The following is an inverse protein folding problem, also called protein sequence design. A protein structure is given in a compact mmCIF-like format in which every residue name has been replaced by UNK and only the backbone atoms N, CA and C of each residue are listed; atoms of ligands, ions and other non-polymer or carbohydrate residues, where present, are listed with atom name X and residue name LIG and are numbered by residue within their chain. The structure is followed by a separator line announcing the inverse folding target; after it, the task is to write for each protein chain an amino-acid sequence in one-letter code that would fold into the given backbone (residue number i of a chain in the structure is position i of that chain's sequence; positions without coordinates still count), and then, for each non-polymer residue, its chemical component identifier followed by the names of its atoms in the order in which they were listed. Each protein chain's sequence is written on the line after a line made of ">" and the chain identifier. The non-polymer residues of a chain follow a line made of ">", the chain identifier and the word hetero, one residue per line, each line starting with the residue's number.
data_IF_666829706845
#
_entry.id   IF_666829706845
#
_cell.length_a   1.000
_cell.length_b   1.000
_cell.length_c   1.000
_cell.angle_alpha   90.00
_cell.angle_beta   90.00
_cell.angle_gamma   90.00
#
_symmetry.space_group_name_H-M   'P 1'
#
loop_
_entity.id
_entity.type
_entity.pdbx_description
1 polymer ?
#
# COMPACT_ATOMS: atom_id res chain seq x y z
N UNK A 1 -17.27 12.73 8.97
CA UNK A 1 -17.76 14.18 8.67
C UNK A 1 -18.63 14.04 7.63
N UNK A 2 -19.15 13.71 6.49
CA UNK A 2 -20.65 13.52 5.66
C UNK A 2 -21.23 12.64 6.34
N UNK A 3 -22.55 12.80 6.15
CA UNK A 3 -23.71 12.16 7.15
C UNK A 3 -24.44 11.36 5.82
N UNK A 4 -24.94 10.06 5.29
CA UNK A 4 -25.93 10.06 4.54
C UNK A 4 -25.03 9.79 3.38
N UNK A 5 -23.55 9.38 2.80
CA UNK A 5 -22.70 9.34 1.22
C UNK A 5 -22.88 7.78 1.08
N UNK A 6 -22.59 7.44 0.06
CA UNK A 6 -22.69 6.09 -0.36
C UNK A 6 -21.30 6.90 -1.12
N UNK A 7 -20.21 6.10 -1.06
CA UNK A 7 -18.85 6.10 -1.31
C UNK A 7 -18.52 4.95 -2.23
N UNK A 8 -18.30 5.63 -3.86
CA UNK A 8 -18.02 4.53 -5.20
C UNK A 8 -16.78 4.53 -4.79
N UNK A 9 -15.90 3.79 -5.70
CA UNK A 9 -13.83 3.85 -5.56
C UNK A 9 -14.05 2.84 -6.90
N UNK A 10 -13.64 3.60 -7.45
CA UNK A 10 -12.78 3.17 -9.25
C UNK A 10 -11.37 3.06 -9.00
N UNK A 11 -10.78 1.88 -9.21
CA UNK A 11 -9.47 0.96 -9.47
C UNK A 11 -9.45 0.02 -10.40
N UNK A 12 -8.05 -0.36 -10.33
CA UNK A 12 -7.55 -1.19 -11.13
C UNK A 12 -8.27 -2.63 -10.70
N UNK A 13 -8.37 -3.71 -11.55
CA UNK A 13 -8.35 -5.13 -10.73
C UNK A 13 -7.54 -5.28 -9.63
N UNK A 14 -6.18 -5.00 -10.04
CA UNK A 14 -4.63 -5.22 -9.53
C UNK A 14 -4.70 -5.29 -7.93
N UNK A 15 -5.69 -3.82 -7.52
CA UNK A 15 -5.56 -3.00 -7.02
C UNK A 15 -7.03 -3.29 -5.42
N UNK A 16 -8.21 -4.91 -5.83
CA UNK A 16 -8.85 -4.57 -5.45
C UNK A 16 -9.23 -5.41 -4.21
N UNK A 17 -8.25 -6.38 -4.26
CA UNK A 17 -7.80 -7.22 -2.87
C UNK A 17 -7.19 -5.97 -1.72
N UNK A 18 -6.50 -4.91 -1.81
CA UNK A 18 -6.31 -3.72 -1.12
C UNK A 18 -7.27 -3.23 -0.39
N UNK A 19 -9.04 -3.24 -1.05
CA UNK A 19 -10.01 -2.16 -0.78
C UNK A 19 -11.16 -3.02 -0.71
N UNK A 20 -11.18 -4.44 -1.05
CA UNK A 20 -12.31 -5.05 -1.00
C UNK A 20 -12.95 -5.05 0.73
N UNK A 21 -12.14 -5.46 1.95
CA UNK A 21 -12.45 -5.34 2.77
C UNK A 21 -12.47 -3.84 3.65
N UNK A 22 -12.44 -2.64 2.79
CA UNK A 22 -12.87 -1.52 3.53
C UNK A 22 -14.25 -1.16 4.03
N UNK A 23 -14.73 -1.12 4.58
CA UNK A 23 -15.76 -0.86 5.29
C UNK A 23 -16.44 0.58 5.12
N UNK A 24 -15.46 1.79 4.68
CA UNK A 24 -15.79 2.82 4.22
C UNK A 24 -16.21 3.03 2.72
N UNK A 25 -15.98 1.90 2.10
CA UNK A 25 -16.43 2.17 0.45
C UNK A 25 -17.85 1.36 0.29
N UNK A 26 -18.48 1.92 0.22
CA UNK A 26 -19.82 0.65 -0.28
C UNK A 26 -19.61 -0.03 -1.74
N UNK A 27 -19.28 0.87 -2.57
CA UNK A 27 -18.76 0.04 -3.86
C UNK A 27 -17.62 0.27 -4.84
N UNK A 28 -17.33 -0.89 -5.07
CA UNK A 28 -16.19 -0.97 -6.18
C UNK A 28 -16.00 -1.08 -7.58
N UNK A 29 -15.53 -0.22 -8.35
CA UNK A 29 -15.87 -0.14 -9.76
C UNK A 29 -14.42 -0.83 -10.33
N UNK A 30 -14.36 -1.40 -11.13
CA UNK A 30 -12.49 -1.99 -11.48
C UNK A 30 -12.89 -1.26 -13.39
N UNK A 31 -11.44 -0.70 -13.22
CA UNK A 31 -11.19 -0.16 -14.90
C UNK A 31 -11.60 -1.11 -15.99
N UNK A 32 -10.84 -2.28 -15.69
CA UNK A 32 -11.34 -3.19 -16.70
C UNK A 32 -12.25 -3.72 -16.98
N UNK A 33 -13.62 -3.07 -16.10
CA UNK A 33 -15.06 -4.02 -16.13
C UNK A 33 -15.33 -3.29 -17.59
N UNK A 34 -15.94 -4.36 -18.13
CA UNK A 34 -17.18 -4.21 -19.42
C UNK A 34 -18.48 -2.80 -19.21
N UNK A 35 -18.52 -2.07 -20.27
CA UNK A 35 -19.17 -1.43 -19.88
C UNK A 35 -19.28 -0.44 -19.04
N UNK A 36 -17.90 -0.23 -18.48
CA UNK A 36 -17.67 0.59 -17.13
C UNK A 36 -18.30 1.96 -17.28
N UNK A 37 -18.12 2.88 -18.28
CA UNK A 37 -18.59 4.14 -18.20
C UNK A 37 -20.25 4.04 -18.12
N UNK A 38 -21.21 3.15 -18.73
CA UNK A 38 -22.60 2.76 -18.52
C UNK A 38 -23.19 2.42 -17.54
N UNK A 39 -22.39 1.83 -16.36
CA UNK A 39 -22.39 1.48 -14.80
C UNK A 39 -22.16 2.83 -13.78
N UNK A 40 -21.20 3.76 -14.45
CA UNK A 40 -20.73 4.75 -13.69
C UNK A 40 -21.66 5.78 -13.82
N UNK A 41 -22.59 5.75 -15.30
CA UNK A 41 -23.48 6.88 -15.44
C UNK A 41 -25.05 6.58 -14.54
N UNK A 42 -25.31 5.10 -14.82
CA UNK A 42 -26.20 4.72 -14.06
C UNK A 42 -26.39 5.20 -12.27
N UNK A 43 -25.49 5.17 -11.72
CA UNK A 43 -25.46 5.52 -10.05
C UNK A 43 -25.67 6.74 -9.81
N UNK A 44 -25.84 8.34 -10.98
CA UNK A 44 -25.85 9.05 -11.28
C UNK A 44 -24.87 9.57 -9.84
N UNK A 45 -23.69 10.06 -9.57
CA UNK A 45 -22.80 10.54 -8.75
C UNK A 45 -23.28 12.34 -8.74
N UNK A 46 -23.12 12.71 -7.14
CA UNK A 46 -22.94 14.10 -7.19
C UNK A 46 -22.05 14.54 -7.21
N UNK A 47 -20.36 13.93 -6.67
CA UNK A 47 -19.46 14.73 -6.81
C UNK A 47 -18.34 13.47 -6.86
N UNK A 48 -17.40 14.01 -7.77
CA UNK A 48 -15.96 13.27 -8.08
C UNK A 48 -14.49 13.61 -7.06
N UNK A 49 -14.60 13.24 -6.56
CA UNK A 49 -12.95 13.59 -5.57
C UNK A 49 -12.03 12.65 -6.78
N UNK A 50 -11.01 13.36 -7.46
CA UNK A 50 -9.94 12.64 -8.43
C UNK A 50 -8.60 12.24 -7.70
N UNK A 51 -8.78 11.67 -7.19
CA UNK A 51 -6.76 11.62 -6.68
C UNK A 51 -5.38 10.74 -7.26
N UNK A 52 -6.24 10.35 -8.47
CA UNK A 52 -5.14 10.28 -9.77
C UNK A 52 -4.82 11.37 -10.44
N UNK A 53 -5.41 12.27 -10.81
CA UNK A 53 -5.50 13.30 -11.61
C UNK A 53 -4.47 12.90 -13.07
N UNK A 54 -5.40 12.44 -13.62
CA UNK A 54 -4.29 12.02 -15.55
C UNK A 54 -5.46 11.80 -16.68
N UNK A 55 -4.77 11.77 -17.25
CA UNK A 55 -5.37 11.81 -19.28
C UNK A 55 -6.59 10.95 -18.78
N UNK A 56 -6.43 9.53 -18.25
CA UNK A 56 -7.87 8.88 -18.07
C UNK A 56 -8.84 9.65 -17.15
N UNK A 57 -8.74 9.63 -15.90
CA UNK A 57 -9.71 10.07 -14.70
C UNK A 57 -10.11 11.64 -15.57
N UNK A 58 -9.44 12.32 -16.13
CA UNK A 58 -10.44 13.38 -17.16
C UNK A 58 -10.74 12.80 -18.23
N UNK A 59 -10.89 12.12 -19.03
CA UNK A 59 -11.65 11.66 -19.81
C UNK A 59 -13.03 10.70 -18.77
N UNK A 60 -12.64 10.33 -17.95
CA UNK A 60 -14.27 9.59 -17.24
C UNK A 60 -14.86 11.07 -16.36
N UNK A 61 -13.80 11.98 -16.07
CA UNK A 61 -15.12 13.09 -15.55
C UNK A 61 -15.73 13.61 -16.22
N UNK A 62 -14.99 13.67 -17.14
CA UNK A 62 -15.81 14.53 -18.93
C UNK A 62 -16.82 13.64 -19.70
N UNK A 63 -17.01 12.55 -19.41
CA UNK A 63 -17.75 11.97 -19.96
C UNK A 63 -18.91 11.16 -18.89
N UNK A 64 -18.85 11.90 -17.40
CA UNK A 64 -19.75 11.83 -16.58
C UNK A 64 -20.64 13.54 -16.39
N UNK A 65 -19.81 13.94 -16.84
CA UNK A 65 -20.85 15.24 -16.39
C UNK A 65 -20.70 15.85 -15.07
N UNK A 66 -19.80 15.19 -13.69
CA UNK A 66 -20.54 15.42 -12.92
C UNK A 66 -19.26 16.20 -12.13
N UNK A 67 -19.68 17.27 -11.29
CA UNK A 67 -18.70 18.47 -10.40
C UNK A 67 -17.62 17.55 -9.92
N UNK A 68 -16.70 17.67 -9.81
CA UNK A 68 -15.32 17.38 -9.26
C UNK A 68 -14.13 18.16 -8.93
N UNK A 69 -13.15 17.66 -8.36
CA UNK A 69 -11.84 18.31 -7.58
C UNK A 69 -10.87 17.25 -7.76
N UNK A 70 -9.62 17.34 -8.29
CA UNK A 70 -8.60 16.92 -8.27
C UNK A 70 -7.58 17.14 -6.89
N UNK A 71 -7.02 16.22 -6.62
CA UNK A 71 -5.77 16.62 -6.26
C UNK A 71 -4.28 17.34 -6.75
N UNK A 72 -3.65 18.38 -5.92
CA UNK A 72 -2.76 18.95 -6.64
C UNK A 72 -1.49 17.95 -7.11
N UNK A 73 -0.95 17.63 -8.21
CA UNK A 73 0.00 16.88 -8.67
C UNK A 73 1.21 17.85 -8.47
N UNK A 74 1.58 19.27 -8.33
CA UNK A 74 2.82 19.94 -8.46
C UNK A 74 3.70 19.38 -9.19
N UNK A 75 3.35 18.86 -10.81
CA UNK A 75 4.64 18.63 -11.56
C UNK A 75 5.40 19.38 -12.10
N UNK A 76 4.68 21.02 -12.20
CA UNK A 76 6.11 22.11 -12.85
C UNK A 76 6.85 22.28 -11.53
N UNK A 77 6.22 22.12 -10.01
CA UNK A 77 7.50 22.24 -9.07
C UNK A 77 8.00 21.34 -8.78
N UNK A 78 7.86 19.95 -8.94
CA UNK A 78 8.36 18.62 -9.35
C UNK A 78 9.89 18.46 -10.42
N UNK A 79 9.10 19.28 -11.83
CA UNK A 79 10.13 19.37 -12.69
C UNK A 79 11.37 20.50 -12.38
N UNK A 80 10.56 21.73 -11.80
CA UNK A 80 11.78 22.65 -11.29
C UNK A 80 12.59 22.04 -10.21
N UNK A 81 12.24 21.12 -9.88
CA UNK A 81 13.37 20.94 -8.93
C UNK A 81 14.35 19.59 -9.23
N UNK A 82 13.91 18.82 -10.37
CA UNK A 82 14.73 17.90 -11.07
C UNK A 82 15.68 18.31 -11.94
N UNK A 83 14.91 19.16 -12.32
CA UNK A 83 16.06 19.77 -13.68
C UNK A 83 16.95 21.05 -13.09
N UNK A 84 16.41 21.57 -12.15
CA UNK A 84 16.85 23.13 -11.96
C UNK A 84 17.38 22.94 -10.58
N UNK A 85 16.94 22.03 -9.78
CA UNK A 85 17.56 21.74 -8.49
C UNK A 85 16.69 23.03 -7.43
N UNK A 86 15.26 24.02 -8.06
CA UNK A 86 14.85 24.62 -7.57
C UNK A 86 13.95 23.64 -6.80
N UNK A 87 13.98 24.40 -5.48
CA UNK A 87 12.99 23.59 -4.57
C UNK A 87 11.78 24.53 -3.91
N UNK A 88 10.68 24.48 -4.76
CA UNK A 88 9.24 24.95 -4.54
C UNK A 88 8.28 23.91 -3.94
N UNK A 89 8.55 22.68 -3.81
CA UNK A 89 7.52 21.95 -2.98
C UNK A 89 7.38 22.62 -1.85
N UNK A 90 5.80 22.14 -1.62
CA UNK A 90 5.07 22.76 -0.10
C UNK A 90 5.84 21.72 1.02
N UNK A 91 5.89 22.05 2.10
CA UNK A 91 6.33 20.89 3.08
C UNK A 91 4.89 20.40 3.28
N UNK A 92 3.74 19.66 2.86
CA UNK A 92 2.86 18.63 2.58
C UNK A 92 2.90 17.98 2.71
N UNK A 93 2.75 16.91 3.36
CA UNK A 93 1.98 15.22 3.58
C UNK A 93 1.47 14.83 2.33
N UNK A 94 1.82 13.87 1.47
CA UNK A 94 1.34 13.51 0.64
C UNK A 94 -0.58 13.04 0.91
N UNK A 95 -0.72 12.77 2.26
CA UNK A 95 -2.04 12.47 2.86
C UNK A 95 -3.04 14.01 2.53
N UNK A 96 -2.55 14.85 3.50
CA UNK A 96 -3.31 15.95 3.13
C UNK A 96 -3.21 16.87 2.22
N UNK A 97 -2.21 16.27 1.23
CA UNK A 97 -2.41 16.58 -0.36
C UNK A 97 -3.71 16.39 -0.94
N UNK A 98 -4.06 14.91 -0.07
CA UNK A 98 -4.78 14.27 -0.83
C UNK A 98 -6.38 14.78 -0.40
N UNK A 99 -6.42 15.59 1.19
CA UNK A 99 -7.87 15.96 1.22
C UNK A 99 -8.41 17.59 0.79
N UNK A 100 -7.29 17.77 -0.23
CA UNK A 100 -7.19 19.28 -1.00
C UNK A 100 -8.73 18.71 -1.63
N UNK A 101 -8.62 17.62 -2.88
CA UNK A 101 -9.59 17.37 -3.64
C UNK A 101 -10.79 17.33 -2.52
N UNK A 102 -11.10 17.08 -1.16
CA UNK A 102 -12.43 16.85 -0.98
C UNK A 102 -12.67 18.36 0.03
N UNK A 103 -12.18 19.42 -0.45
CA UNK A 103 -11.78 20.64 0.54
C UNK A 103 -13.40 21.26 0.14
N UNK A 104 -14.24 21.36 -1.00
CA UNK A 104 -15.38 21.44 -1.57
C UNK A 104 -16.58 20.80 -0.75
N UNK A 105 -16.38 19.46 0.03
CA UNK A 105 -17.04 18.97 1.07
C UNK A 105 -16.55 19.41 2.60
N UNK A 106 -15.94 19.95 2.79
CA UNK A 106 -15.80 20.50 4.03
C UNK A 106 -15.98 19.18 4.91
N UNK A 107 -14.50 18.00 4.56
CA UNK A 107 -13.75 17.31 4.91
C UNK A 107 -12.44 17.62 4.64
N UNK A 108 -12.16 17.28 6.10
CA UNK A 108 -10.59 17.23 6.47
C UNK A 108 -9.98 16.23 7.40
N UNK A 109 -8.47 15.96 7.26
CA UNK A 109 -7.69 14.85 7.69
C UNK A 109 -7.93 15.38 9.53
N UNK A 110 -8.46 14.23 10.04
CA UNK A 110 -8.81 14.00 11.61
C UNK A 110 -7.55 13.56 12.01
N UNK A 111 -6.53 13.12 11.29
CA UNK A 111 -5.29 12.78 11.85
C UNK A 111 -5.47 11.46 12.49
N UNK A 112 -6.21 10.34 12.52
CA UNK A 112 -6.10 9.24 12.93
C UNK A 112 -5.14 8.30 12.26
N UNK A 113 -4.70 8.86 11.19
CA UNK A 113 -3.50 7.80 10.53
C UNK A 113 -4.14 6.87 9.46
N UNK A 114 -3.67 6.07 8.83
CA UNK A 114 -4.49 5.57 8.04
C UNK A 114 -5.01 4.09 8.71
N UNK A 115 -5.86 3.21 7.92
CA UNK A 115 -6.54 2.09 7.57
C UNK A 115 -6.28 1.24 6.91
N UNK A 116 -6.13 -0.23 7.82
CA UNK A 116 -6.32 -1.23 6.66
C UNK A 116 -6.96 -2.28 7.18
N UNK A 117 -7.96 -2.94 6.57
CA UNK A 117 -8.84 -3.62 7.09
C UNK A 117 -8.49 -5.53 6.42
N UNK A 118 -8.73 -6.36 7.81
CA UNK A 118 -8.55 -7.68 7.61
C UNK A 118 -9.52 -8.49 7.80
N UNK A 119 -9.95 -9.56 7.04
CA UNK A 119 -10.93 -10.55 7.74
C UNK A 119 -10.14 -11.85 8.58
N UNK A 120 -10.84 -12.44 9.10
CA UNK A 120 -10.67 -13.70 9.70
C UNK A 120 -9.62 -14.64 8.64
N UNK A 121 -10.47 -14.75 7.52
CA UNK A 121 -9.63 -15.57 6.22
C UNK A 121 -8.70 -15.22 5.84
N UNK A 122 -8.26 -14.21 6.20
CA UNK A 122 -6.42 -13.09 6.03
C UNK A 122 -5.70 -13.80 6.65
N UNK A 123 -6.17 -14.44 8.05
CA UNK A 123 -5.37 -14.56 9.14
C UNK A 123 -4.39 -16.27 8.63
N UNK A 124 -3.11 -15.82 9.03
CA UNK A 124 -2.12 -17.52 8.31
C UNK A 124 -2.75 -18.31 9.91
N UNK A 125 -3.07 -19.55 9.97
CA UNK A 125 -3.22 -20.52 10.86
C UNK A 125 -1.48 -20.64 11.51
N UNK A 126 -1.81 -20.40 13.36
CA UNK A 126 -0.51 -20.21 13.42
C UNK A 126 0.08 -22.19 13.23
N UNK A 127 0.21 -23.05 12.70
CA UNK A 127 0.23 -24.20 12.38
C UNK A 127 0.79 -24.34 11.35
N UNK A 128 0.58 -23.46 9.87
CA UNK A 128 1.78 -22.92 8.94
C UNK A 128 2.67 -22.48 9.17
N UNK A 129 2.86 -22.14 10.37
CA UNK A 129 4.56 -21.68 10.28
C UNK A 129 5.30 -22.38 11.84
N UNK A 130 6.51 -22.78 11.41
CA UNK A 130 7.44 -23.23 12.61
C UNK A 130 6.97 -23.16 13.80
N UNK A 131 7.30 -23.66 14.60
CA UNK A 131 6.99 -23.64 16.55
C UNK A 131 7.63 -22.46 16.87
N UNK A 132 8.57 -22.60 16.34
CA UNK A 132 9.76 -20.99 16.73
C UNK A 132 9.15 -19.74 16.47
N UNK A 133 8.54 -20.06 15.54
CA UNK A 133 7.66 -18.77 15.13
C UNK A 133 6.74 -18.22 16.20
N UNK A 134 5.82 -18.98 16.66
CA UNK A 134 4.62 -18.85 17.63
C UNK A 134 5.00 -17.68 18.62
N UNK A 135 6.45 -17.54 19.27
CA UNK A 135 6.30 -16.75 20.47
C UNK A 135 6.82 -15.80 20.10
N UNK A 136 6.56 -14.99 18.19
CA UNK A 136 6.87 -13.94 17.94
C UNK A 136 8.22 -14.04 16.57
N UNK A 137 8.28 -12.93 15.80
CA UNK A 137 9.03 -12.86 14.65
C UNK A 137 8.80 -11.35 14.13
N UNK A 138 10.29 -11.60 13.41
CA UNK A 138 10.16 -10.05 12.76
C UNK A 138 9.70 -10.13 11.13
N UNK A 139 8.77 -9.42 10.77
CA UNK A 139 8.92 -9.30 9.16
C UNK A 139 9.76 -8.61 8.68
N UNK A 140 10.45 -9.57 7.78
CA UNK A 140 11.05 -8.99 6.90
C UNK A 140 11.05 -8.67 5.01
N UNK A 141 10.39 -7.40 4.74
CA UNK A 141 9.86 -7.46 3.50
C UNK A 141 11.21 -7.34 2.06
N UNK A 142 11.15 -8.51 1.13
CA UNK A 142 12.27 -8.46 0.39
C UNK A 142 12.40 -7.98 -0.54
N UNK A 143 11.20 -7.69 -1.59
CA UNK A 143 11.45 -6.82 -2.68
C UNK A 143 10.75 -5.34 -2.65
N UNK A 144 11.24 -5.03 -3.63
CA UNK A 144 10.53 -3.38 -3.96
C UNK A 144 10.28 -3.53 -5.77
N UNK A 145 9.35 -2.94 -6.40
CA UNK A 145 8.62 -2.67 -8.07
C UNK A 145 9.75 -1.87 -8.26
N UNK A 146 10.84 -0.86 -7.58
CA UNK A 146 12.05 -0.39 -8.48
C UNK A 146 13.00 -1.09 -8.12
N UNK A 147 14.21 -1.11 -9.18
CA UNK A 147 15.19 -1.59 -8.88
C UNK A 147 16.43 -0.64 -7.39
N UNK A 148 16.08 0.49 -7.88
CA UNK A 148 16.55 1.68 -6.85
C UNK A 148 16.13 1.60 -5.45
N UNK A 149 14.76 0.95 -4.83
CA UNK A 149 14.47 0.55 -3.88
C UNK A 149 14.44 -0.88 -3.13
N UNK A 150 15.65 -1.40 -3.65
CA UNK A 150 15.63 -2.58 -3.40
C UNK A 150 16.57 -2.73 -2.83
N UNK A 151 16.52 -3.86 -1.19
CA UNK A 151 18.14 -3.88 -0.58
C UNK A 151 18.98 -4.93 -1.45
N UNK A 152 20.02 -4.81 -1.43
CA UNK A 152 21.08 -5.41 -1.96
C UNK A 152 21.01 -6.59 -0.74
N UNK A 153 20.74 -7.81 -1.67
CA UNK A 153 20.77 -9.15 -0.51
C UNK A 153 21.90 -9.49 0.48
N UNK A 154 23.30 -9.22 -0.26
CA UNK A 154 24.19 -9.25 1.37
C UNK A 154 23.85 -8.16 2.46
N UNK A 155 23.58 -6.65 2.24
CA UNK A 155 23.51 -6.48 3.41
C UNK A 155 21.63 -7.40 3.61
N UNK A 156 20.61 -7.53 3.35
CA UNK A 156 19.33 -8.07 3.64
C UNK A 156 19.73 -9.42 4.42
N UNK A 157 20.95 -9.96 4.06
CA UNK A 157 21.45 -11.53 4.44
C UNK A 157 22.08 -10.33 5.78
N UNK A 158 22.83 -9.81 6.16
CA UNK A 158 23.30 -9.24 7.17
C UNK A 158 22.36 -8.67 8.15
N UNK A 159 21.68 -8.35 7.42
CA UNK A 159 20.43 -7.85 8.64
C UNK A 159 19.92 -9.17 9.72
N UNK A 160 19.60 -9.58 8.68
CA UNK A 160 18.59 -11.44 9.45
C UNK A 160 19.31 -11.85 9.89
N UNK A 161 20.68 -12.08 9.67
CA UNK A 161 21.80 -12.26 11.07
C UNK A 161 21.61 -12.25 12.03
N UNK A 162 22.03 -10.70 12.50
CA UNK A 162 22.16 -9.97 13.29
C UNK A 162 20.67 -9.76 13.73
N UNK A 163 19.44 -10.22 13.47
CA UNK A 163 18.27 -10.41 14.46
C UNK A 163 18.48 -11.64 15.39
N UNK A 164 17.53 -11.92 16.63
CA UNK A 164 17.50 -12.23 17.29
C UNK A 164 16.79 -12.96 17.55
N UNK A 165 15.59 -12.17 16.99
CA UNK A 165 14.40 -13.39 16.53
C UNK A 165 13.73 -13.90 15.23
N UNK A 166 13.25 -15.20 15.00
CA UNK A 166 12.93 -15.73 14.20
C UNK A 166 12.01 -14.60 13.12
N UNK A 167 12.48 -15.00 11.85
CA UNK A 167 12.51 -14.11 10.78
C UNK A 167 11.22 -15.01 9.84
N UNK A 168 10.22 -13.43 9.14
CA UNK A 168 9.08 -14.30 7.78
C UNK A 168 9.85 -13.39 6.95
N UNK A 169 10.41 -13.94 5.91
CA UNK A 169 10.26 -12.95 4.79
C UNK A 169 9.22 -12.82 3.91
N UNK A 170 8.73 -11.42 3.49
CA UNK A 170 7.47 -11.63 2.36
C UNK A 170 8.25 -10.66 1.47
N UNK A 171 7.45 -11.24 0.42
CA UNK A 171 7.41 -10.75 -0.85
C UNK A 171 6.88 -11.38 -2.33
N UNK A 172 7.19 -11.04 -3.22
CA UNK A 172 6.08 -11.58 -4.26
C UNK A 172 6.77 -13.10 -5.09
N UNK A 173 6.18 -13.79 -5.99
CA UNK A 173 6.88 -14.63 -6.53
C UNK A 173 7.96 -14.52 -7.38
N UNK A 174 8.37 -13.03 -7.32
CA UNK A 174 9.70 -12.77 -7.97
C UNK A 174 11.02 -12.72 -7.03
N UNK A 175 10.69 -12.45 -5.66
CA UNK A 175 11.51 -12.40 -4.66
C UNK A 175 11.85 -13.62 -4.11
N UNK A 176 10.69 -14.75 -4.82
CA UNK A 176 11.10 -16.31 -3.82
C UNK A 176 12.57 -16.91 -4.12
N UNK A 177 13.32 -16.65 -4.76
CA UNK A 177 15.15 -17.02 -5.12
C UNK A 177 15.81 -16.06 -4.16
N UNK A 178 15.77 -14.42 -4.15
CA UNK A 178 16.27 -14.05 -3.22
C UNK A 178 16.22 -14.54 -1.92
N UNK A 179 15.25 -14.32 -1.22
CA UNK A 179 14.27 -15.02 -0.03
C UNK A 179 15.21 -16.48 0.31
N UNK A 180 15.09 -17.57 -0.36
CA UNK A 180 15.54 -18.74 -0.44
C UNK A 180 17.16 -18.86 -0.16
N UNK A 181 18.29 -17.86 -1.04
CA UNK A 181 19.09 -17.75 -0.71
C UNK A 181 19.50 -17.39 0.75
N UNK A 182 18.65 -16.20 1.13
CA UNK A 182 18.83 -15.84 2.72
C UNK A 182 18.76 -17.10 3.95
N UNK A 183 17.21 -17.40 3.29
CA UNK A 183 16.21 -19.00 4.39
C UNK A 183 17.85 -19.78 4.20
N UNK A 184 18.21 -20.36 3.39
CA UNK A 184 19.30 -20.95 3.18
C UNK A 184 20.94 -21.35 3.69
N UNK A 185 20.89 -19.84 3.79
CA UNK A 185 22.45 -19.20 4.81
C UNK A 185 21.98 -19.22 6.29
N UNK A 186 21.58 -18.61 6.53
CA UNK A 186 21.49 -18.80 7.78
C UNK A 186 20.33 -19.69 8.72
N UNK A 187 19.65 -20.72 7.83
CA UNK A 187 19.12 -21.81 8.18
C UNK A 187 17.51 -21.33 9.04
N UNK A 188 16.97 -22.25 10.37
CA UNK A 188 15.67 -22.57 10.53
C UNK A 188 15.14 -21.39 11.31
N UNK A 189 16.22 -20.68 11.36
CA UNK A 189 15.59 -18.84 12.43
C UNK A 189 14.97 -18.20 11.14
N UNK A 190 14.88 -18.22 9.91
CA UNK A 190 14.51 -18.22 8.56
C UNK A 190 13.32 -18.78 7.98
N UNK A 191 11.90 -17.90 7.88
CA UNK A 191 11.32 -18.68 6.94
C UNK A 191 10.73 -18.16 5.70
N UNK A 192 10.71 -18.65 4.69
CA UNK A 192 10.51 -18.12 3.56
C UNK A 192 8.89 -17.70 2.97
N UNK A 193 8.16 -17.06 3.26
CA UNK A 193 6.87 -16.50 2.89
C UNK A 193 6.73 -15.93 1.44
N UNK A 194 7.85 -15.69 0.79
CA UNK A 194 8.08 -15.06 -0.46
C UNK A 194 6.86 -15.55 -1.75
N UNK A 195 5.57 -14.97 -1.77
CA UNK A 195 5.23 -15.23 -3.44
C UNK A 195 4.16 -16.77 -2.63
N UNK A 196 4.45 -17.43 -1.26
CA UNK A 196 3.46 -18.30 -0.62
C UNK A 196 1.80 -17.76 -0.18
N UNK A 197 2.01 -16.19 0.30
CA UNK A 197 0.77 -15.24 0.63
C UNK A 197 0.58 -14.09 -0.30
N UNK A 198 -0.86 -14.12 -0.01
CA UNK A 198 -1.84 -12.86 -1.20
C UNK A 198 -1.25 -12.04 -0.33
N UNK A 199 -1.37 -10.42 -0.83
CA UNK A 199 -1.55 -9.08 0.24
C UNK A 199 -1.98 -9.11 1.00
N UNK A 200 -3.19 -9.76 1.26
CA UNK A 200 -4.32 -9.37 2.77
C UNK A 200 -3.55 -10.55 3.60
N UNK A 201 -2.96 -11.56 3.25
CA UNK A 201 -2.20 -12.80 4.73
C UNK A 201 -0.74 -11.81 5.16
N UNK A 202 -0.17 -11.32 3.72
CA UNK A 202 1.33 -10.75 3.89
C UNK A 202 1.28 -9.74 5.15
N UNK A 203 -0.35 -9.18 5.21
CA UNK A 203 -0.28 -7.65 5.77
C UNK A 203 -1.07 -8.26 7.38
N UNK A 204 -1.65 -10.21 7.14
CA UNK A 204 -2.14 -10.33 8.42
C UNK A 204 -0.61 -10.45 9.34
N UNK A 205 0.65 -11.23 8.75
CA UNK A 205 1.57 -11.78 9.26
C UNK A 205 2.25 -10.98 9.47
N UNK A 206 1.97 -9.28 8.91
CA UNK A 206 3.03 -8.42 9.43
C UNK A 206 1.90 -7.53 10.69
N UNK A 207 0.70 -7.52 10.86
CA UNK A 207 0.41 -7.66 11.93
C UNK A 207 0.44 -8.34 13.31
N UNK A 208 0.53 -9.63 13.07
CA UNK A 208 1.16 -10.39 14.35
C UNK A 208 2.69 -10.67 14.43
N UNK A 209 3.29 -9.81 13.33
CA UNK A 209 4.87 -9.53 13.85
C UNK A 209 5.36 -8.67 15.02
N UNK A 210 6.34 -8.53 15.67
CA UNK A 210 6.78 -7.93 16.68
C UNK A 210 7.76 -6.58 16.06
N UNK A 211 7.79 -6.42 14.42
CA UNK A 211 7.82 -5.21 14.48
C UNK A 211 8.34 -5.40 12.51
N UNK A 212 8.85 -4.33 11.96
CA UNK A 212 8.59 -4.65 10.38
C UNK A 212 10.25 -3.95 10.08
N UNK A 213 10.93 -4.79 9.36
CA UNK A 213 11.78 -3.98 8.46
C UNK A 213 11.74 -3.99 6.90
N UNK A 214 11.68 -3.37 6.10
CA UNK A 214 11.49 -2.99 4.98
C UNK A 214 12.30 -1.58 4.09
N UNK A 215 12.02 -1.78 2.83
CA UNK A 215 12.10 -0.81 1.56
C UNK A 215 10.81 0.52 1.47
N UNK A 216 11.01 1.33 0.91
CA UNK A 216 9.95 1.89 0.43
C UNK A 216 8.82 1.24 -0.48
N UNK A 217 7.91 -0.02 0.02
CA UNK A 217 7.09 -0.51 -0.41
C UNK A 217 5.57 -0.65 -0.29
N UNK A 218 5.06 -1.55 -0.68
CA UNK A 218 3.10 -1.60 -0.22
C UNK A 218 3.02 -2.02 0.81
N UNK A 219 3.98 -3.24 1.26
CA UNK A 219 3.81 -3.12 2.67
C UNK A 219 4.47 -2.51 3.39
N UNK A 220 5.54 -1.38 3.19
CA UNK A 220 5.79 -0.41 4.38
C UNK A 220 4.70 0.22 4.68
N UNK A 221 3.74 0.59 3.71
CA UNK A 221 2.38 1.67 4.13
C UNK A 221 1.65 0.93 4.52
N UNK A 222 0.80 -0.56 4.56
CA UNK A 222 0.39 -1.26 5.14
C UNK A 222 0.70 -1.43 6.98
N UNK A 223 1.83 -1.66 6.90
CA UNK A 223 1.95 -1.86 8.38
C UNK A 223 2.06 -0.68 9.01
N UNK A 224 2.79 0.48 8.64
CA UNK A 224 2.00 2.22 8.81
C UNK A 224 0.78 1.79 9.37
N UNK A 225 -0.49 1.45 8.48
CA UNK A 225 -2.06 1.60 8.58
C UNK A 225 -2.12 0.74 9.93
N UNK A 226 -1.04 -0.22 9.98
CA UNK A 226 -1.90 -1.20 11.15
C UNK A 226 -0.74 -0.87 12.11
N UNK A 227 -0.39 0.28 12.27
CA UNK A 227 0.70 0.81 13.77
C UNK A 227 1.54 -0.17 14.19
N UNK A 228 1.98 -0.76 13.11
CA UNK A 228 3.63 -1.47 13.28
C UNK A 228 4.65 -0.73 13.82
N UNK A 229 5.69 -1.22 14.42
CA UNK A 229 7.19 -0.44 14.77
C UNK A 229 7.80 -1.12 13.13
N UNK A 230 8.31 0.22 12.58
CA UNK A 230 8.78 -0.13 11.10
C UNK A 230 10.27 -0.02 11.68
N UNK A 231 11.23 -0.13 10.64
CA UNK A 231 12.31 -0.11 10.22
C UNK A 231 12.55 0.10 8.59
N UNK A 232 12.82 1.94 8.25
CA UNK A 232 12.53 1.63 6.87
C UNK A 232 13.65 1.81 6.43
N UNK A 233 14.40 1.36 5.37
CA UNK A 233 15.29 1.87 4.63
C UNK A 233 15.31 2.78 3.31
N UNK A 234 15.15 3.57 3.24
CA UNK A 234 15.48 4.66 1.87
C UNK A 234 16.89 4.30 0.86
N UNK A 235 16.40 4.20 -0.13
CA UNK A 235 17.16 4.22 -1.21
C UNK A 235 17.35 5.74 -1.60
N UNK A 236 18.25 5.88 -2.41
CA UNK A 236 18.57 7.40 -2.81
C UNK A 236 18.22 7.12 -4.45
#
# INVERSE_FOLDING_TARGET
>A
QLKNVEIHYLTKKTNYSLLQNNKYIDKIHMLEDVDLLKKLRKNKFDYIVDLHNNLRTLKIKAMLGVKSKAFPKLNLKKFLLVNFKINKLPNIHIVDRYFEATSKLGVTNDKKGLDFFLQEEDFVSPDALPLDFHDGYIAVVVGSKHFTKQMPLNILAQICKGLDKPIILLGDKTDYEKAYKIEKEIGSKVFNGCGAYNINQSSALIKNSLGVITADTGLMHIASALDKNIICLWGN
#
